data_IF_827901923153
#
_entry.id   IF_827901923153
#
_cell.length_a   1.000
_cell.length_b   1.000
_cell.length_c   1.000
_cell.angle_alpha   90.00
_cell.angle_beta   90.00
_cell.angle_gamma   90.00
#
_symmetry.space_group_name_H-M   'P 1'
#
loop_
_entity.id
_entity.type
_entity.pdbx_description
1 polymer ?
#
# COMPACT_ATOMS: atom_id res chain seq x y z
N UNK A 1 4.28 -17.51 -3.28
CA UNK A 1 3.75 -16.76 -2.51
C UNK A 1 3.52 -17.01 -1.08
N UNK A 2 4.85 -16.70 0.00
CA UNK A 2 4.19 -17.00 1.15
C UNK A 2 5.29 -16.09 2.02
N UNK A 3 4.98 -15.02 2.34
CA UNK A 3 6.08 -14.03 3.15
C UNK A 3 6.69 -14.80 4.33
N UNK A 4 5.87 -15.48 4.72
CA UNK A 4 5.60 -16.41 6.08
C UNK A 4 6.03 -17.98 5.93
N UNK A 5 7.45 -18.76 6.03
CA UNK A 5 7.76 -19.75 6.04
C UNK A 5 8.15 -20.26 6.99
N UNK A 6 7.20 -20.06 8.18
CA UNK A 6 7.75 -21.15 9.36
C UNK A 6 6.51 -21.56 9.91
N UNK A 7 6.05 -22.93 9.65
CA UNK A 7 5.29 -23.44 10.03
C UNK A 7 3.79 -23.93 8.99
N UNK A 8 3.82 -24.65 9.53
CA UNK A 8 2.02 -25.19 9.01
C UNK A 8 1.01 -24.18 9.27
N UNK A 9 1.40 -23.01 10.06
CA UNK A 9 0.17 -22.44 10.39
C UNK A 9 -0.24 -20.87 9.09
N UNK A 10 0.90 -21.20 8.44
CA UNK A 10 0.58 -20.31 7.04
C UNK A 10 -0.67 -20.12 6.29
N UNK A 11 -1.84 -21.26 6.10
CA UNK A 11 -2.56 -21.74 5.70
C UNK A 11 -4.03 -21.32 6.43
N UNK A 12 -3.47 -20.73 7.89
CA UNK A 12 -5.03 -19.80 8.65
C UNK A 12 -4.49 -18.52 9.27
N UNK A 13 -3.81 -17.75 8.61
CA UNK A 13 -3.27 -16.56 8.72
C UNK A 13 -2.74 -15.83 7.91
N UNK A 14 -3.25 -14.65 7.74
CA UNK A 14 -3.91 -13.57 6.30
C UNK A 14 -2.68 -12.56 6.95
N UNK A 15 -1.64 -12.05 6.12
CA UNK A 15 -0.79 -11.11 5.66
C UNK A 15 -1.14 -10.01 5.26
N UNK A 16 -1.02 -8.57 6.42
CA UNK A 16 -1.23 -7.55 5.66
C UNK A 16 -0.06 -6.57 5.81
N UNK A 17 -0.07 -6.36 4.34
CA UNK A 17 1.07 -5.62 4.46
C UNK A 17 0.90 -3.87 4.55
N UNK A 18 1.73 -3.21 4.96
CA UNK A 18 1.31 -1.33 5.81
C UNK A 18 2.77 -0.91 5.47
N UNK A 19 2.94 0.31 4.78
CA UNK A 19 4.18 0.77 4.96
C UNK A 19 4.45 1.68 3.79
N UNK A 20 4.04 3.05 3.55
CA UNK A 20 4.88 3.84 2.42
C UNK A 20 4.16 3.46 0.77
N UNK A 21 2.09 2.96 1.14
CA UNK A 21 1.85 2.54 -0.02
C UNK A 21 0.61 3.49 -0.68
N UNK A 22 0.77 3.96 -1.55
CA UNK A 22 0.25 5.28 -2.10
C UNK A 22 -0.42 5.04 -3.13
N UNK A 23 -0.03 3.96 -4.02
CA UNK A 23 -0.66 3.97 -5.48
C UNK A 23 -0.63 2.51 -5.73
N UNK A 24 -1.62 1.76 -6.89
CA UNK A 24 -1.98 0.56 -7.02
C UNK A 24 -0.55 -0.28 -7.78
N UNK A 25 0.46 0.30 -8.09
CA UNK A 25 1.83 -0.44 -8.14
C UNK A 25 3.02 -0.76 -6.71
N UNK A 26 2.69 0.37 -5.60
CA UNK A 26 2.77 0.20 -5.01
C UNK A 26 2.36 -1.24 -4.06
N UNK A 27 0.95 -1.21 -4.22
CA UNK A 27 -0.02 -2.53 -3.90
C UNK A 27 0.70 -3.47 -4.38
N UNK A 28 0.54 -3.99 -5.82
CA UNK A 28 0.96 -4.87 -6.55
C UNK A 28 2.35 -5.24 -6.33
N UNK A 29 3.43 -4.25 -6.04
CA UNK A 29 4.80 -4.48 -5.41
C UNK A 29 4.70 -5.35 -4.20
N UNK A 30 3.82 -5.15 -3.03
CA UNK A 30 3.69 -5.43 -1.44
C UNK A 30 3.16 -7.23 -2.06
N UNK A 31 2.00 -7.28 -2.69
CA UNK A 31 1.35 -8.19 -3.11
C UNK A 31 2.34 -9.23 -3.61
N UNK A 32 2.99 -9.01 -4.50
CA UNK A 32 4.26 -9.70 -5.44
C UNK A 32 5.10 -10.39 -3.80
N UNK A 33 5.21 -9.73 -2.90
CA UNK A 33 6.14 -10.20 -1.80
C UNK A 33 5.54 -10.95 -0.80
N UNK A 34 4.43 -10.98 -0.53
CA UNK A 34 3.56 -12.03 -0.12
C UNK A 34 2.33 -11.37 0.91
N UNK A 35 2.01 -10.25 0.57
CA UNK A 35 0.75 -9.88 1.28
C UNK A 35 -0.23 -10.42 0.46
N UNK A 36 -1.05 -10.35 1.68
CA UNK A 36 -3.00 -10.76 1.00
C UNK A 36 -3.60 -9.42 0.97
N UNK A 37 -3.89 -8.66 1.57
CA UNK A 37 -4.48 -7.39 1.37
C UNK A 37 -3.18 -6.19 1.63
N UNK A 38 -3.06 -4.74 1.45
CA UNK A 38 -2.49 -3.91 1.86
C UNK A 38 -3.31 -2.69 2.28
N UNK A 39 -2.45 -2.30 3.62
CA UNK A 39 -3.39 -1.07 4.17
C UNK A 39 -2.49 -0.34 3.84
N UNK A 40 -3.60 1.25 3.36
CA UNK A 40 -2.98 2.02 3.09
C UNK A 40 -3.34 3.30 4.14
N UNK A 41 -2.42 4.00 4.78
CA UNK A 41 -2.71 5.42 5.81
C UNK A 41 -2.66 6.54 5.21
N UNK A 42 -1.29 6.98 4.63
CA UNK A 42 -0.74 8.06 4.90
C UNK A 42 -1.78 8.94 2.83
N UNK A 43 -1.67 8.13 1.97
CA UNK A 43 -2.69 8.07 0.82
C UNK A 43 -4.15 9.15 1.28
N UNK A 44 -4.65 8.35 2.45
CA UNK A 44 -6.31 8.63 2.87
C UNK A 44 -6.09 9.68 3.47
N UNK A 45 -5.14 9.85 4.11
CA UNK A 45 -4.31 11.38 4.81
C UNK A 45 -4.58 12.22 3.75
N UNK A 46 -3.70 12.17 2.54
CA UNK A 46 -3.99 13.62 1.39
C UNK A 46 -5.24 13.20 0.75
N UNK A 47 -5.78 12.16 0.34
CA UNK A 47 -7.24 12.39 -0.17
C UNK A 47 -8.21 13.48 0.86
N UNK A 48 -7.92 13.24 2.14
CA UNK A 48 -8.64 13.96 3.05
C UNK A 48 -8.24 15.48 2.95
N UNK A 49 -7.22 15.71 3.18
CA UNK A 49 -6.29 17.00 3.12
C UNK A 49 -5.20 17.34 3.39
N UNK A 50 -4.46 16.20 3.99
CA UNK A 50 -3.30 16.28 4.94
C UNK A 50 -2.38 16.78 4.16
N UNK A 51 -1.54 17.59 4.35
CA UNK A 51 -0.51 18.94 3.32
C UNK A 51 0.76 18.30 3.81
N UNK A 52 1.21 17.24 4.86
CA UNK A 52 2.36 17.01 5.42
C UNK A 52 2.91 17.71 6.40
N UNK A 53 2.10 18.57 6.89
CA UNK A 53 2.68 19.91 8.09
C UNK A 53 3.83 19.22 9.27
N UNK A 54 4.07 17.77 9.55
CA UNK A 54 4.07 16.88 11.01
C UNK A 54 4.25 17.45 12.05
N UNK A 55 3.17 17.98 12.52
CA UNK A 55 2.76 18.53 13.75
C UNK A 55 1.43 17.93 13.87
N UNK A 56 1.64 16.63 13.89
CA UNK A 56 0.21 15.73 13.97
C UNK A 56 0.73 15.34 15.20
N UNK A 57 1.50 15.39 16.20
CA UNK A 57 1.70 15.17 17.39
C UNK A 57 1.59 16.66 18.58
N UNK A 58 1.52 17.69 18.30
CA UNK A 58 1.57 19.02 18.63
C UNK A 58 -0.06 19.25 19.05
N UNK A 59 -1.20 18.82 18.49
CA UNK A 59 -2.89 19.15 18.36
C UNK A 59 -2.99 20.22 17.61
N UNK A 60 -1.55 21.01 17.14
CA UNK A 60 -2.27 22.03 16.28
C UNK A 60 -1.77 21.88 14.23
N UNK A 61 -2.44 21.00 14.28
CA UNK A 61 -2.19 19.90 12.57
C UNK A 61 -3.17 21.71 11.95
N UNK A 62 -2.46 22.46 10.62
CA UNK A 62 -3.10 23.33 10.25
C UNK A 62 -4.62 23.10 9.74
N UNK A 63 -4.52 21.33 9.26
CA UNK A 63 -6.20 21.45 7.56
C UNK A 63 -6.92 20.75 8.46
N UNK A 64 -6.55 20.81 10.07
CA UNK A 64 -7.64 20.00 10.86
C UNK A 64 -7.43 18.37 11.09
N UNK A 65 -6.79 17.82 10.12
CA UNK A 65 -6.97 16.06 10.50
C UNK A 65 -6.68 15.30 11.07
N UNK A 66 -5.57 16.14 12.50
CA UNK A 66 -4.86 15.88 13.35
C UNK A 66 -5.14 16.36 14.61
N UNK A 67 -6.19 16.74 14.69
CA UNK A 67 -6.56 17.64 16.01
C UNK A 67 -7.63 17.65 16.77
N UNK A 68 -7.89 18.02 18.07
CA UNK A 68 -8.86 17.85 18.45
C UNK A 68 -9.66 19.33 18.80
N UNK A 69 -8.83 20.22 18.19
CA UNK A 69 -9.21 21.70 18.14
C UNK A 69 -10.51 22.08 17.18
N UNK A 70 -11.68 22.45 17.56
CA UNK A 70 -12.86 22.44 16.89
C UNK A 70 -13.09 23.56 15.72
N UNK A 71 -11.85 24.50 15.89
CA UNK A 71 -11.94 26.03 15.08
C UNK A 71 -11.04 25.04 13.83
N UNK A 72 -10.09 24.01 14.03
CA UNK A 72 -9.22 24.08 13.22
C UNK A 72 -9.75 22.43 12.54
N UNK A 73 -10.76 21.79 12.96
CA UNK A 73 -11.77 20.74 12.41
C UNK A 73 -12.28 21.42 11.91
N UNK A 74 -12.72 22.26 11.69
CA UNK A 74 -14.24 23.34 10.81
C UNK A 74 -13.75 23.10 9.58
N UNK A 75 -12.50 22.82 8.47
CA UNK A 75 -11.95 22.95 7.77
C UNK A 75 -12.48 21.31 6.83
N UNK A 76 -12.70 20.32 7.95
CA UNK A 76 -13.38 19.31 7.54
C UNK A 76 -14.98 19.08 7.27
N UNK A 77 -15.05 19.03 5.89
CA UNK A 77 -16.58 19.28 5.64
C UNK A 77 -16.84 17.97 4.90
N UNK A 78 -17.39 16.61 5.54
CA UNK A 78 -17.65 15.33 4.68
C UNK A 78 -17.81 14.88 3.57
N UNK A 79 -18.94 15.96 3.28
CA UNK A 79 -19.87 16.03 2.34
C UNK A 79 -18.83 15.89 1.01
N UNK A 80 -17.42 16.92 1.03
CA UNK A 80 -16.73 17.40 -0.06
C UNK A 80 -15.49 16.29 0.06
N UNK A 81 -15.24 16.13 0.91
CA UNK A 81 -13.93 15.09 1.34
C UNK A 81 -14.31 13.73 1.33
N UNK A 82 -15.73 13.78 1.90
CA UNK A 82 -16.21 11.66 1.30
C UNK A 82 -15.93 11.70 0.16
N UNK A 83 -15.94 12.41 -0.78
CA UNK A 83 -16.30 12.26 -2.48
C UNK A 83 -14.73 12.04 -2.78
N UNK A 84 -13.59 12.66 -2.16
CA UNK A 84 -12.30 12.75 -2.80
C UNK A 84 -11.68 11.34 -2.33
N UNK A 85 -11.74 10.94 -0.83
CA UNK A 85 -11.73 9.96 -0.40
C UNK A 85 -12.18 8.56 -1.05
N UNK A 86 -13.47 8.85 -1.43
CA UNK A 86 -14.21 7.61 -2.19
C UNK A 86 -13.10 7.56 -3.88
N UNK A 87 -13.04 8.74 -4.35
CA UNK A 87 -12.21 9.16 -6.01
C UNK A 87 -10.88 8.35 -5.65
N UNK A 88 -9.57 8.82 -4.61
CA UNK A 88 -8.75 8.13 -4.38
C UNK A 88 -8.73 6.52 -3.95
N UNK A 89 -9.70 5.97 -3.55
CA UNK A 89 -9.88 4.56 -3.29
C UNK A 89 -10.06 4.07 -4.94
N UNK A 90 -11.13 4.13 -5.62
CA UNK A 90 -11.49 3.91 -6.40
C UNK A 90 -9.88 3.85 -7.48
N UNK A 91 -9.41 5.12 -7.77
CA UNK A 91 -8.07 5.52 -8.49
C UNK A 91 -7.03 4.74 -8.26
N UNK A 92 -6.87 4.17 -6.87
CA UNK A 92 -5.75 2.68 -6.58
C UNK A 92 -6.27 1.64 -7.07
N UNK A 93 -7.52 1.33 -6.80
CA UNK A 93 -8.02 0.04 -7.14
C UNK A 93 -7.57 -0.04 -8.77
N UNK A 94 -8.32 0.91 -9.79
CA UNK A 94 -8.23 1.18 -10.96
C UNK A 94 -6.37 0.73 -11.45
N UNK A 95 -5.90 1.63 -10.94
CA UNK A 95 -4.15 1.76 -10.87
C UNK A 95 -3.49 0.33 -11.13
N UNK A 96 -3.95 -0.33 -9.69
CA UNK A 96 -3.47 -2.01 -9.41
C UNK A 96 -3.97 -2.84 -10.41
N UNK A 97 -5.55 -2.72 -10.84
CA UNK A 97 -5.88 -3.36 -11.68
C UNK A 97 -5.21 -3.36 -13.20
N UNK A 98 -4.76 -2.06 -13.97
CA UNK A 98 -4.11 -1.53 -14.58
C UNK A 98 -2.63 -2.09 -14.74
N UNK A 99 -2.00 -2.42 -13.67
CA UNK A 99 -1.00 -2.90 -13.77
C UNK A 99 -0.40 -4.16 -13.64
N UNK A 100 -2.00 -4.86 -12.77
CA UNK A 100 -2.37 -6.60 -13.16
C UNK A 100 -2.10 -7.13 -14.37
N UNK A 101 -3.14 -6.35 -15.47
CA UNK A 101 -3.63 -6.51 -16.65
C UNK A 101 -2.35 -6.18 -17.49
N UNK A 102 -1.70 -5.24 -17.21
CA UNK A 102 -0.26 -5.17 -18.40
C UNK A 102 0.62 -6.04 -18.27
N UNK A 103 0.91 -6.94 -17.28
CA UNK A 103 1.60 -8.21 -16.51
C UNK A 103 0.84 -9.42 -17.11
N UNK A 104 0.13 -9.36 -17.75
CA UNK A 104 -0.91 -10.52 -18.16
C UNK A 104 -1.07 -11.00 -17.05
N UNK A 105 -1.85 -10.56 -16.07
CA UNK A 105 -2.53 -11.58 -15.04
C UNK A 105 -3.86 -11.01 -15.09
N UNK A 106 -4.64 -12.05 -14.65
CA UNK A 106 -6.22 -11.89 -13.78
C UNK A 106 -7.01 -11.24 -12.82
N UNK A 107 -5.70 -11.64 -11.68
CA UNK A 107 -6.42 -11.03 -10.28
C UNK A 107 -4.53 -10.66 -9.83
N UNK A 108 -4.83 -9.72 -8.66
CA UNK A 108 -4.02 -9.37 -8.06
C UNK A 108 -3.42 -10.69 -7.48
N UNK A 109 -3.94 -11.88 -6.26
CA UNK A 109 -3.65 -13.13 -6.06
C UNK A 109 -2.74 -13.80 -6.65
N UNK A 110 -2.72 -13.83 -7.89
CA UNK A 110 -1.58 -14.15 -8.74
C UNK A 110 -0.03 -13.40 -8.81
N UNK A 111 -0.35 -12.52 -8.63
CA UNK A 111 1.41 -11.75 -8.12
C UNK A 111 2.22 -12.85 -7.07
N UNK A 112 3.18 -12.66 -7.25
CA UNK A 112 4.95 -13.42 -7.26
C UNK A 112 6.08 -13.01 -7.18
N UNK A 113 6.72 -13.68 -6.82
CA UNK A 113 8.33 -12.63 -6.57
C UNK A 113 9.15 -12.79 -7.89
N UNK A 114 8.46 -13.08 -9.39
CA UNK A 114 9.33 -13.87 -10.50
C UNK A 114 8.48 -12.24 -11.32
N UNK A 115 7.39 -11.67 -10.58
CA UNK A 115 6.95 -10.18 -11.21
C UNK A 115 7.05 -9.29 -11.19
N UNK A 116 8.32 -9.46 -10.48
CA UNK A 116 8.96 -7.93 -9.72
C UNK A 116 10.65 -8.05 -9.70
N UNK A 117 11.00 -6.74 -10.30
CA UNK A 117 12.36 -7.12 -9.94
C UNK A 117 12.93 -5.81 -9.18
N UNK A 118 14.00 -5.65 -8.16
CA UNK A 118 14.40 -5.11 -7.25
C UNK A 118 15.85 -4.35 -7.71
N UNK A 119 16.20 -2.97 -7.80
CA UNK A 119 16.88 -2.12 -8.55
C UNK A 119 18.02 -2.29 -7.30
N UNK A 120 19.26 -3.32 -7.39
CA UNK A 120 20.41 -3.23 -6.34
C UNK A 120 21.37 -2.42 -6.03
N UNK A 121 22.01 -1.72 -7.38
CA UNK A 121 23.08 -0.98 -7.19
C UNK A 121 22.88 -0.40 -9.16
N UNK A 122 23.64 0.46 -9.24
CA UNK A 122 23.75 1.50 -10.59
C UNK A 122 23.49 0.27 -11.42
N UNK A 123 22.72 0.48 -12.09
CA UNK A 123 22.62 -0.36 -13.29
C UNK A 123 21.99 -2.25 -13.60
N UNK A 124 22.07 -2.14 -11.64
CA UNK A 124 21.83 -3.52 -11.62
C UNK A 124 20.51 -4.17 -11.15
N UNK A 125 19.85 -4.90 -11.67
CA UNK A 125 18.48 -5.27 -11.10
C UNK A 125 18.62 -7.24 -11.07
N UNK A 126 17.85 -7.24 -9.83
CA UNK A 126 17.11 -8.70 -9.71
C UNK A 126 16.27 -8.91 -9.73
N UNK A 127 15.68 -10.07 -10.18
CA UNK A 127 14.37 -10.63 -9.61
C UNK A 127 13.87 -10.57 -8.11
N UNK A 128 12.46 -10.02 -7.27
CA UNK A 128 12.77 -10.42 -5.64
C UNK A 128 12.94 -12.06 -4.88
N UNK A 129 12.26 -12.96 -6.23
CA UNK A 129 12.90 -13.88 -5.72
C UNK A 129 13.98 -14.60 -5.61
N UNK A 130 15.17 -13.81 -6.75
CA UNK A 130 16.53 -14.49 -5.96
C UNK A 130 16.89 -13.69 -4.99
N UNK A 131 16.22 -12.16 -5.07
CA UNK A 131 16.76 -11.59 -3.41
C UNK A 131 16.18 -12.06 -2.07
N UNK A 132 14.70 -12.84 -1.99
CA UNK A 132 14.52 -13.22 -1.16
C UNK A 132 13.84 -14.92 -1.70
N UNK A 133 14.36 -15.80 -1.77
CA UNK A 133 14.67 -17.01 -2.06
C UNK A 133 13.80 -17.44 -1.26
N UNK A 134 11.98 -18.25 -1.48
CA UNK A 134 11.59 -19.03 -0.66
C UNK A 134 12.84 -20.30 -0.72
N UNK A 135 12.71 -20.62 0.80
CA UNK A 135 13.72 -22.06 1.05
C UNK A 135 13.79 -22.77 0.00
N UNK A 136 14.64 -23.45 -0.70
CA UNK A 136 14.32 -24.35 -1.84
C UNK A 136 13.33 -25.83 -0.48
N UNK A 137 12.55 -26.18 -1.01
CA UNK A 137 11.64 -26.95 -0.27
C UNK A 137 12.34 -28.57 -0.66
N UNK A 138 12.38 -29.53 -0.11
CA UNK A 138 12.95 -30.82 0.04
C UNK A 138 12.77 -31.63 -1.11
#
# INVERSE_FOLDING_TARGET
MRALSVGAAREDISIIGAGRTITGAEDAYAMALGAELVNIGRGFLFSIGCIQALRCHTNECPTGVATQNRWRQRGLVPEHMGQRVANYARAVQEDLIIVIRAIGLMSPGELNRDHVDVITDIGGRMPASRLFPSRPER
#
